data_IF_920511770052
#
_entry.id   IF_920511770052
#
_cell.length_a   1.000
_cell.length_b   1.000
_cell.length_c   1.000
_cell.angle_alpha   90.00
_cell.angle_beta   90.00
_cell.angle_gamma   90.00
#
_symmetry.space_group_name_H-M   'P 1'
#
loop_
_entity.id
_entity.type
_entity.pdbx_description
1 polymer ?
#
# COMPACT_ATOMS: atom_id res chain seq x y z
N UNK A 1 5.07 -29.45 -12.42
CA UNK A 1 5.63 -27.98 -11.78
C UNK A 1 7.54 -27.61 -11.44
N UNK A 2 8.07 -29.28 -11.17
CA UNK A 2 9.25 -28.63 -10.85
C UNK A 2 10.13 -28.42 -12.05
N UNK A 3 9.95 -29.13 -13.27
CA UNK A 3 11.01 -28.20 -14.85
C UNK A 3 10.83 -26.81 -14.98
N UNK A 4 9.55 -26.26 -14.05
CA UNK A 4 9.14 -24.88 -14.62
C UNK A 4 9.62 -23.97 -13.63
N UNK A 5 9.28 -24.70 -12.15
CA UNK A 5 9.80 -24.08 -11.02
C UNK A 5 11.27 -24.27 -10.31
N UNK A 6 11.88 -25.50 -10.81
CA UNK A 6 12.99 -25.68 -10.38
C UNK A 6 12.96 -25.33 -8.52
N UNK A 7 11.72 -26.45 -8.45
CA UNK A 7 11.57 -26.33 -6.73
C UNK A 7 13.07 -27.25 -5.83
N UNK A 8 13.24 -28.70 -6.51
CA UNK A 8 14.05 -29.23 -6.07
C UNK A 8 15.42 -28.06 -5.77
N UNK A 9 16.00 -28.33 -6.79
CA UNK A 9 16.96 -27.72 -7.02
C UNK A 9 17.03 -26.30 -5.91
N UNK A 10 16.02 -25.88 -5.74
CA UNK A 10 16.23 -24.95 -4.53
C UNK A 10 15.90 -24.84 -3.06
N UNK A 11 16.00 -26.49 -3.03
CA UNK A 11 15.56 -27.41 -1.76
C UNK A 11 14.31 -27.17 -1.00
N UNK A 12 13.36 -26.84 -1.92
CA UNK A 12 11.74 -26.70 -1.31
C UNK A 12 11.44 -28.03 -2.07
N UNK A 13 9.93 -28.11 -1.28
CA UNK A 13 9.12 -29.32 -1.57
C UNK A 13 8.05 -28.47 -2.16
N UNK A 14 7.16 -29.13 -3.14
CA UNK A 14 5.65 -28.26 -3.95
C UNK A 14 5.01 -28.09 -2.00
N UNK A 15 4.56 -28.65 -0.94
CA UNK A 15 3.91 -28.78 0.26
C UNK A 15 4.09 -27.35 1.01
N UNK A 16 5.38 -27.26 1.41
CA UNK A 16 6.43 -26.32 1.39
C UNK A 16 5.64 -24.80 0.97
N UNK A 17 6.26 -25.00 -0.73
CA UNK A 17 5.55 -23.36 -1.58
C UNK A 17 3.97 -23.24 -1.44
N UNK A 18 3.23 -24.45 -1.22
CA UNK A 18 1.96 -24.05 -1.10
C UNK A 18 1.46 -23.45 0.46
N UNK A 19 2.27 -24.06 1.76
CA UNK A 19 2.55 -23.46 3.11
C UNK A 19 2.71 -22.03 2.92
N UNK A 20 3.82 -22.20 2.25
CA UNK A 20 4.61 -20.64 2.32
C UNK A 20 3.22 -19.47 1.32
N UNK A 21 3.27 -20.14 0.16
CA UNK A 21 1.75 -19.05 -0.35
C UNK A 21 0.90 -18.47 -0.15
N UNK A 22 0.13 -19.37 0.75
CA UNK A 22 -1.52 -19.52 1.82
C UNK A 22 -0.82 -18.33 2.89
N UNK A 23 0.19 -18.17 3.55
CA UNK A 23 1.11 -17.59 4.88
C UNK A 23 0.84 -16.47 3.99
N UNK A 24 1.43 -15.81 3.26
CA UNK A 24 1.99 -14.72 2.51
C UNK A 24 0.62 -14.09 2.27
N UNK A 25 -0.46 -14.98 1.63
CA UNK A 25 -1.79 -14.31 1.52
C UNK A 25 -2.78 -13.97 2.25
N UNK A 26 -2.31 -14.92 3.62
CA UNK A 26 -3.15 -13.91 4.64
C UNK A 26 -2.58 -13.42 5.75
N UNK A 27 -1.71 -12.83 5.53
CA UNK A 27 -0.33 -11.97 5.92
C UNK A 27 -0.58 -10.44 5.06
N UNK A 28 -1.13 -10.52 3.34
CA UNK A 28 -1.23 -9.78 2.79
C UNK A 28 -3.13 -9.43 2.33
N UNK A 29 -3.25 -10.11 2.70
CA UNK A 29 -5.06 -9.99 2.71
C UNK A 29 -5.61 -9.04 3.11
N UNK A 30 -5.18 -8.34 4.29
CA UNK A 30 -5.63 -7.60 4.98
C UNK A 30 -5.33 -5.93 4.18
N UNK A 31 -4.52 -5.84 3.17
CA UNK A 31 -3.75 -4.85 2.36
C UNK A 31 -5.48 -4.29 1.49
N UNK A 32 -5.97 -5.36 1.00
CA UNK A 32 -6.66 -5.15 0.05
C UNK A 32 -8.13 -4.37 0.54
N UNK A 33 -8.38 -4.07 1.66
CA UNK A 33 -9.35 -3.61 2.49
C UNK A 33 -8.46 -1.88 2.93
N UNK A 34 -7.68 -1.91 3.72
CA UNK A 34 -6.89 -1.22 4.13
C UNK A 34 -6.77 -0.01 2.84
N UNK A 35 -6.21 -0.72 2.26
CA UNK A 35 -5.58 0.26 0.92
C UNK A 35 -6.94 1.25 0.16
N UNK A 36 -8.26 0.82 -0.14
CA UNK A 36 -8.70 2.10 -0.33
C UNK A 36 -9.48 2.77 0.98
N UNK A 37 -9.50 2.17 2.33
CA UNK A 37 -9.79 3.06 3.33
C UNK A 37 -8.69 4.11 3.55
N UNK A 38 -7.44 4.09 3.23
CA UNK A 38 -6.55 5.03 3.06
C UNK A 38 -6.65 6.32 2.34
N UNK A 39 -6.89 5.87 1.46
CA UNK A 39 -6.86 6.87 0.13
C UNK A 39 -8.62 7.85 0.12
N UNK A 40 -9.47 7.12 0.86
CA UNK A 40 -10.61 7.77 0.82
C UNK A 40 -10.54 8.47 1.70
N UNK A 41 -10.61 7.95 3.33
CA UNK A 41 -10.95 8.59 4.36
C UNK A 41 -9.94 8.67 5.73
N UNK A 42 -8.81 9.14 5.78
CA UNK A 42 -7.76 9.30 6.52
C UNK A 42 -8.19 9.78 7.61
N UNK A 43 -8.32 8.65 8.96
CA UNK A 43 -8.79 9.22 10.48
C UNK A 43 -10.14 9.48 9.93
N UNK A 44 -11.51 9.06 9.69
CA UNK A 44 -12.45 9.44 9.53
C UNK A 44 -13.11 10.81 8.86
N UNK A 45 -12.05 11.60 8.33
CA UNK A 45 -12.71 12.99 7.54
C UNK A 45 -13.27 12.62 6.69
N UNK A 46 -13.50 11.60 6.04
CA UNK A 46 -14.45 11.99 4.76
C UNK A 46 -15.82 11.41 5.41
N UNK A 47 -16.47 12.29 5.05
CA UNK A 47 -18.25 11.42 5.47
C UNK A 47 -18.70 10.61 4.83
N UNK A 48 -18.86 9.94 5.63
CA UNK A 48 -19.23 8.09 5.40
C UNK A 48 -20.65 8.30 4.63
N UNK A 49 -21.30 9.34 4.33
CA UNK A 49 -22.91 9.27 3.30
C UNK A 49 -22.75 9.72 2.50
N UNK A 50 -21.88 10.49 1.81
CA UNK A 50 -21.59 10.63 0.55
C UNK A 50 -21.03 9.54 -0.89
N UNK A 51 -22.00 9.19 -1.54
CA UNK A 51 -22.05 8.32 -2.81
C UNK A 51 -20.36 8.25 -3.45
N UNK A 52 -19.60 9.85 -3.83
CA UNK A 52 -18.52 9.74 -4.61
C UNK A 52 -17.64 9.42 -3.73
N UNK A 53 -17.89 8.87 -2.36
CA UNK A 53 -16.69 8.53 -1.92
C UNK A 53 -16.73 6.55 -1.82
N UNK A 54 -18.12 6.34 -1.73
CA UNK A 54 -17.96 5.01 -1.94
C UNK A 54 -17.66 4.48 -3.10
N UNK A 55 -18.06 5.16 -4.58
CA UNK A 55 -17.65 5.17 -5.68
C UNK A 55 -16.35 4.92 -5.92
N UNK A 56 -15.32 6.29 -5.11
CA UNK A 56 -13.64 6.04 -5.53
C UNK A 56 -13.09 4.73 -4.62
N UNK A 57 -13.93 4.56 -3.14
CA UNK A 57 -13.81 2.91 -2.41
C UNK A 57 -13.94 1.66 -3.21
N UNK A 58 -15.28 1.36 -3.79
CA UNK A 58 -15.03 0.25 -4.62
C UNK A 58 -14.16 0.48 -6.06
N UNK A 59 -13.71 1.68 -6.47
CA UNK A 59 -12.71 1.28 -7.80
C UNK A 59 -11.69 1.10 -7.35
N UNK A 60 -11.00 1.75 -6.37
CA UNK A 60 -9.69 1.54 -5.57
C UNK A 60 -9.33 -0.06 -4.87
N UNK A 61 -10.79 -0.92 -4.61
CA UNK A 61 -10.79 -1.71 -4.19
C UNK A 61 -10.50 -2.61 -5.37
N UNK A 62 -11.37 -3.04 -6.30
CA UNK A 62 -11.42 -3.76 -7.43
C UNK A 62 -9.91 -3.39 -8.20
N UNK A 63 -9.61 -2.22 -8.39
CA UNK A 63 -8.08 -1.70 -8.61
C UNK A 63 -7.09 -2.80 -8.36
N UNK A 64 -6.80 -2.54 -7.04
CA UNK A 64 -6.19 -2.87 -6.23
C UNK A 64 -6.22 -4.57 -6.06
N UNK A 65 -7.13 -5.18 -6.00
CA UNK A 65 -7.13 -6.67 -6.34
C UNK A 65 -6.81 -7.24 -7.50
N UNK A 66 -6.65 -6.32 -8.81
CA UNK A 66 -6.75 -6.93 -10.32
C UNK A 66 -4.65 -6.53 -10.43
N UNK A 67 -4.45 -5.36 -9.88
CA UNK A 67 -3.24 -4.85 -9.88
C UNK A 67 -2.01 -5.93 -8.65
N UNK A 68 -3.09 -6.45 -7.79
CA UNK A 68 -2.65 -7.33 -6.73
C UNK A 68 -2.16 -8.95 -7.39
N UNK A 69 -3.63 -9.15 -8.44
CA UNK A 69 -3.23 -10.83 -9.27
C UNK A 69 -2.29 -10.81 -10.42
N UNK A 70 -2.40 -9.33 -10.94
CA UNK A 70 -1.51 -9.38 -12.47
C UNK A 70 0.03 -9.30 -11.84
N UNK A 71 0.10 -8.62 -11.10
CA UNK A 71 1.62 -8.23 -10.21
C UNK A 71 2.18 -9.07 -9.62
N UNK A 72 1.53 -9.92 -9.57
CA UNK A 72 1.95 -11.60 -8.78
C UNK A 72 1.84 -12.65 -9.93
N UNK A 73 1.22 -12.78 -10.68
CA UNK A 73 1.09 -13.77 -11.70
C UNK A 73 2.76 -13.26 -12.60
N UNK A 74 2.80 -11.84 -13.02
CA UNK A 74 3.98 -11.64 -14.01
C UNK A 74 4.83 -11.86 -12.60
N UNK A 75 5.20 -12.04 -11.42
CA UNK A 75 6.41 -12.09 -10.69
C UNK A 75 6.43 -13.87 -10.94
N UNK A 76 5.44 -14.39 -10.44
CA UNK A 76 5.42 -16.13 -10.51
C UNK A 76 5.57 -16.57 -11.80
N UNK A 77 5.23 -16.45 -12.81
CA UNK A 77 5.61 -16.59 -14.22
C UNK A 77 6.45 -15.96 -15.22
N UNK A 78 6.67 -15.03 -15.54
CA UNK A 78 8.08 -14.33 -15.64
C UNK A 78 9.38 -14.15 -15.22
N UNK A 79 9.18 -13.74 -14.00
CA UNK A 79 10.09 -13.24 -12.84
C UNK A 79 10.83 -15.07 -12.48
N UNK A 80 10.14 -15.56 -12.41
CA UNK A 80 10.17 -17.07 -11.52
C UNK A 80 10.44 -17.15 -10.05
N UNK A 81 9.93 -15.56 -9.43
CA UNK A 81 10.02 -15.79 -8.11
C UNK A 81 9.39 -15.62 -7.47
N UNK A 82 9.35 -15.95 -5.78
CA UNK A 82 8.04 -16.32 -5.28
C UNK A 82 7.61 -15.01 -4.43
N UNK A 83 7.48 -13.87 -4.94
CA UNK A 83 7.16 -12.27 -4.00
C UNK A 83 5.54 -12.13 -4.61
N UNK A 84 4.97 -12.11 -3.47
CA UNK A 84 3.60 -11.57 -3.68
C UNK A 84 3.80 -9.92 -3.92
N UNK A 85 3.03 -9.91 -4.81
CA UNK A 85 2.68 -8.17 -5.31
C UNK A 85 1.56 -7.49 -4.52
N UNK A 86 1.47 -5.96 -3.65
CA UNK A 86 0.32 -5.80 -3.48
C UNK A 86 0.49 -4.44 -3.01
N UNK A 87 -0.47 -3.19 -3.17
CA UNK A 87 -0.36 -1.84 -3.02
C UNK A 87 0.60 -1.49 -1.76
N UNK A 88 1.52 -0.30 -2.29
CA UNK A 88 2.67 -0.08 -1.00
C UNK A 88 1.23 1.12 -0.55
N UNK A 89 1.53 1.14 0.92
CA UNK A 89 0.11 1.94 1.61
C UNK A 89 1.40 3.45 2.20
N UNK A 90 2.38 3.29 1.88
CA UNK A 90 3.75 4.60 2.73
C UNK A 90 2.75 5.52 2.15
N UNK A 91 2.23 5.89 0.64
CA UNK A 91 1.95 7.34 0.08
C UNK A 91 0.44 7.20 -0.01
N UNK A 92 -0.58 6.91 0.48
CA UNK A 92 -2.01 6.76 0.40
C UNK A 92 -2.44 7.73 1.25
N UNK A 93 -1.72 8.10 2.65
CA UNK A 93 -2.05 9.24 3.29
C UNK A 93 -1.81 10.76 2.97
N UNK A 94 -0.83 10.57 2.13
CA UNK A 94 -0.37 11.78 1.05
C UNK A 94 -1.01 12.00 -0.09
N UNK A 95 -1.73 11.03 -0.52
CA UNK A 95 -2.75 10.84 -2.04
C UNK A 95 -3.84 11.53 -1.33
N UNK A 96 -4.25 11.33 -0.17
CA UNK A 96 -5.57 11.81 0.72
C UNK A 96 -5.35 13.31 0.49
N UNK A 97 -4.44 13.72 1.62
CA UNK A 97 -4.34 14.40 2.12
C UNK A 97 -3.55 15.68 1.28
N UNK A 98 -3.37 15.20 -0.23
CA UNK A 98 -2.75 16.34 -1.39
C UNK A 98 -3.72 16.59 -2.08
N UNK A 99 -4.72 15.45 -2.57
CA UNK A 99 -5.74 15.50 -3.77
C UNK A 99 -7.28 15.73 -3.28
N UNK A 100 -7.43 15.27 -2.44
CA UNK A 100 -9.04 14.74 -1.91
C UNK A 100 -8.90 15.66 -0.75
N UNK A 101 -8.43 15.86 0.47
CA UNK A 101 -8.47 16.93 1.21
C UNK A 101 -8.88 18.33 1.01
N UNK A 102 -7.93 18.59 -0.09
CA UNK A 102 -8.34 20.27 -0.61
C UNK A 102 -9.93 20.25 -1.06
N UNK A 103 -9.93 19.20 -2.14
CA UNK A 103 -11.32 19.03 -2.16
C UNK A 103 -12.70 19.40 -1.39
N UNK A 104 -12.31 18.25 -0.41
CA UNK A 104 -13.69 18.50 0.74
C UNK A 104 -13.72 20.10 1.25
N UNK A 105 -12.25 20.53 1.80
CA UNK A 105 -12.60 22.12 2.45
C UNK A 105 -12.77 23.11 1.43
N UNK A 106 -12.51 22.77 -0.15
CA UNK A 106 -13.05 23.76 -0.72
C UNK A 106 -14.47 23.69 -1.40
N UNK A 107 -15.02 22.26 -0.49
CA UNK A 107 -16.68 22.40 -0.78
C UNK A 107 -16.32 22.16 -2.71
N UNK A 108 -15.22 21.69 -2.97
CA UNK A 108 -15.53 21.03 -4.64
C UNK A 108 -15.52 19.92 -5.09
N UNK A 109 -15.34 19.36 -6.23
CA UNK A 109 -15.97 17.98 -6.33
C UNK A 109 -14.90 16.79 -5.92
N UNK A 110 -14.48 15.95 -5.56
CA UNK A 110 -14.08 14.74 -4.92
C UNK A 110 -12.89 14.46 -5.92
N UNK A 111 -14.33 13.80 -6.87
CA UNK A 111 -14.28 13.02 -7.90
C UNK A 111 -12.76 13.41 -8.42
N UNK A 112 -12.88 15.05 -9.01
CA UNK A 112 -11.91 15.76 -9.77
C UNK A 112 -10.48 15.90 -9.08
N UNK A 113 -10.72 15.71 -8.25
CA UNK A 113 -9.43 15.58 -6.65
C UNK A 113 -8.88 14.45 -6.76
N UNK A 114 -9.70 13.54 -6.78
CA UNK A 114 -9.13 11.84 -7.41
C UNK A 114 -8.72 11.48 -9.02
N UNK A 115 -9.26 11.73 -9.33
CA UNK A 115 -8.61 12.19 -11.09
C UNK A 115 -7.43 12.79 -11.57
N UNK A 116 -7.57 14.06 -10.74
CA UNK A 116 -6.00 14.67 -10.73
C UNK A 116 -4.97 13.68 -10.31
N UNK A 117 -5.50 13.24 -9.24
CA UNK A 117 -4.56 12.18 -8.26
C UNK A 117 -4.39 11.25 -9.46
N UNK A 118 -5.00 10.16 -9.58
CA UNK A 118 -4.66 9.73 -10.96
C UNK A 118 -4.43 9.71 -12.23
N UNK A 119 -3.93 11.26 -12.70
CA UNK A 119 -3.33 11.90 -13.81
C UNK A 119 -1.41 11.33 -13.42
N UNK A 120 -1.17 12.09 -11.88
CA UNK A 120 -0.06 12.05 -11.56
C UNK A 120 0.78 11.05 -11.13
N UNK A 121 -0.36 10.06 -10.65
CA UNK A 121 0.23 8.31 -10.50
C UNK A 121 0.55 8.13 -11.79
N UNK A 122 0.11 8.19 -12.49
CA UNK A 122 0.00 7.60 -14.24
C UNK A 122 1.80 8.35 -14.52
N UNK A 123 1.66 9.48 -14.70
CA UNK A 123 2.88 10.40 -15.31
C UNK A 123 3.94 9.88 -14.52
N UNK A 124 3.96 9.77 -13.01
CA UNK A 124 4.87 9.09 -12.05
C UNK A 124 5.42 7.47 -12.63
N UNK A 125 4.20 6.82 -12.70
CA UNK A 125 4.33 5.59 -13.28
C UNK A 125 5.34 5.52 -14.34
N UNK A 126 4.82 6.09 -15.63
CA UNK A 126 5.84 5.80 -16.43
C UNK A 126 6.93 6.89 -16.40
N UNK A 127 7.30 7.36 -15.92
CA UNK A 127 8.47 8.12 -15.72
C UNK A 127 9.50 7.04 -14.56
N UNK A 128 8.88 6.17 -13.57
CA UNK A 128 9.59 5.22 -13.13
C UNK A 128 10.41 4.29 -13.72
N UNK A 129 9.13 3.92 -15.04
CA UNK A 129 9.52 2.99 -16.13
C UNK A 129 10.69 3.08 -17.16
N UNK A 130 10.86 4.29 -17.58
CA UNK A 130 11.49 4.95 -17.61
C UNK A 130 13.26 4.92 -17.08
N UNK A 131 12.92 5.13 -15.97
CA UNK A 131 14.03 4.90 -15.08
C UNK A 131 14.65 3.70 -15.05
N UNK A 132 13.88 2.35 -14.75
CA UNK A 132 13.95 1.27 -14.72
C UNK A 132 14.58 0.24 -16.11
N UNK A 133 14.11 0.92 -17.18
CA UNK A 133 14.44 0.76 -18.50
C UNK A 133 15.77 0.77 -18.68
N UNK A 134 16.15 2.43 -18.42
CA UNK A 134 17.85 2.82 -18.54
C UNK A 134 18.74 2.46 -17.91
N UNK A 135 18.69 1.65 -16.58
CA UNK A 135 18.90 0.93 -15.60
C UNK A 135 19.67 2.12 -14.35
N UNK A 136 19.15 3.00 -14.38
CA UNK A 136 19.23 4.33 -13.33
C UNK A 136 18.95 4.16 -12.13
N UNK A 137 17.76 3.11 -12.09
CA UNK A 137 17.31 2.56 -10.77
C UNK A 137 18.63 1.51 -9.96
N UNK A 138 19.62 0.90 -10.54
CA UNK A 138 20.46 -0.06 -9.94
C UNK A 138 21.55 1.28 -9.60
N UNK A 139 21.71 1.86 -10.27
CA UNK A 139 23.30 3.42 -10.19
C UNK A 139 22.46 3.98 -8.74
N UNK A 140 21.20 4.45 -8.23
CA UNK A 140 20.61 5.17 -7.26
C UNK A 140 20.72 4.33 -6.05
N UNK A 141 20.08 2.79 -6.68
CA UNK A 141 20.03 2.07 -5.28
C UNK A 141 21.87 1.60 -4.66
N UNK A 142 22.88 1.46 -5.64
CA UNK A 142 24.31 1.37 -5.20
C UNK A 142 25.24 2.27 -4.78
N UNK A 143 24.28 3.77 -4.87
CA UNK A 143 24.59 4.97 -4.48
C UNK A 143 24.24 4.90 -3.14
N UNK A 144 22.98 3.93 -3.12
CA UNK A 144 22.66 4.45 -1.25
C UNK A 144 23.60 3.37 -0.25
N UNK A 145 23.78 4.01 0.86
CA UNK A 145 24.84 3.59 1.81
C UNK A 145 23.95 2.58 2.20
N UNK A 146 25.09 1.33 3.36
CA UNK A 146 24.53 0.37 3.69
C UNK A 146 23.71 0.78 5.04
N UNK A 147 23.78 2.12 5.64
CA UNK A 147 23.19 1.90 6.92
C UNK A 147 21.97 2.79 6.40
N UNK A 148 21.35 3.12 5.62
CA UNK A 148 19.98 3.48 4.74
C UNK A 148 19.06 2.13 4.24
N UNK A 149 20.15 1.51 4.03
CA UNK A 149 19.38 0.27 3.03
C UNK A 149 19.27 -0.26 4.20
N UNK A 150 19.35 -0.80 5.31
CA UNK A 150 18.97 -1.54 6.25
C UNK A 150 17.67 -0.22 7.11
N UNK A 151 18.01 1.00 7.41
CA UNK A 151 17.10 1.51 8.40
C UNK A 151 15.55 2.01 7.65
N UNK A 152 15.64 2.01 6.13
CA UNK A 152 14.25 1.96 6.06
C UNK A 152 13.35 0.46 5.69
N UNK A 153 13.47 -0.39 5.36
CA UNK A 153 12.75 -1.65 6.34
C UNK A 153 12.31 -1.38 7.79
N UNK A 154 13.45 -1.01 8.89
CA UNK A 154 12.80 -0.87 10.09
C UNK A 154 11.73 0.52 9.94
N UNK A 155 12.26 1.53 9.33
CA UNK A 155 10.67 2.84 9.30
C UNK A 155 9.74 2.57 8.93
N UNK A 156 9.66 1.41 7.58
CA UNK A 156 8.40 1.17 6.89
C UNK A 156 7.64 0.63 8.16
N UNK A 157 8.57 -0.43 9.15
CA UNK A 157 7.75 -1.71 9.66
C UNK A 157 7.63 -0.92 10.92
N UNK A 158 7.52 0.13 11.52
CA UNK A 158 7.01 0.90 12.69
C UNK A 158 6.22 1.83 11.91
N UNK A 159 6.00 2.52 10.78
CA UNK A 159 5.12 3.36 10.34
C UNK A 159 3.96 2.61 9.85
N UNK A 160 4.02 0.74 9.70
CA UNK A 160 2.76 0.04 8.94
C UNK A 160 2.11 -0.09 10.77
N UNK A 161 2.84 -0.60 12.18
CA UNK A 161 2.74 -0.53 13.08
C UNK A 161 2.17 0.70 14.18
N UNK A 162 2.37 1.87 13.70
CA UNK A 162 1.48 2.96 14.08
C UNK A 162 0.31 3.02 13.14
N UNK A 163 0.45 2.95 12.10
CA UNK A 163 -1.36 2.85 11.13
C UNK A 163 -1.87 1.67 11.77
N UNK A 164 -1.43 0.73 12.27
CA UNK A 164 -2.39 -0.38 13.16
C UNK A 164 -2.73 -0.07 14.14
N UNK A 165 -1.97 0.85 14.91
CA UNK A 165 -2.72 1.06 16.10
C UNK A 165 -3.98 2.33 16.13
N UNK A 166 -3.37 3.13 15.02
CA UNK A 166 -4.68 4.07 14.70
C UNK A 166 -5.93 3.65 14.18
N UNK A 167 -5.76 2.89 13.36
CA UNK A 167 -6.71 1.54 12.89
C UNK A 167 -7.79 0.86 14.08
N UNK A 168 -7.07 0.24 15.15
CA UNK A 168 -7.59 0.09 16.28
C UNK A 168 -8.24 0.95 17.43
N UNK A 169 -7.78 2.39 16.52
CA UNK A 169 -8.19 3.48 17.94
C UNK A 169 -7.06 3.53 19.43
N UNK A 170 -6.24 2.57 19.50
CA UNK A 170 -5.12 3.04 20.54
C UNK A 170 -4.68 4.49 20.32
N UNK A 171 -3.89 4.60 19.17
CA UNK A 171 -3.33 6.04 18.85
C UNK A 171 -5.02 6.96 18.53
N UNK A 172 -5.39 8.01 19.13
CA UNK A 172 -6.21 9.31 18.60
C UNK A 172 -5.78 10.48 18.13
N UNK A 173 -6.17 10.96 17.17
CA UNK A 173 -5.66 12.50 17.50
C UNK A 173 -6.20 13.33 18.11
N UNK A 174 -5.06 14.35 18.29
CA UNK A 174 -4.90 15.26 19.74
C UNK A 174 -4.41 16.41 18.77
N UNK A 175 -5.30 17.63 19.10
CA UNK A 175 -5.34 19.05 18.87
C UNK A 175 -3.57 19.86 19.07
N UNK A 176 -3.47 19.03 20.00
CA UNK A 176 -2.45 20.00 20.84
C UNK A 176 -0.62 19.26 20.57
N UNK A 177 -0.92 17.68 20.75
CA UNK A 177 0.41 16.85 20.49
C UNK A 177 0.44 15.96 19.48
N UNK A 178 -0.70 16.47 18.40
CA UNK A 178 -0.76 15.65 17.12
C UNK A 178 -1.33 14.13 17.47
N UNK A 179 -0.91 13.57 18.42
CA UNK A 179 -1.44 12.39 19.09
C UNK A 179 -1.27 11.98 20.35
N UNK A 180 -2.38 11.03 20.66
CA UNK A 180 -2.59 10.34 22.13
C UNK A 180 -2.95 9.40 21.98
N UNK A 181 -2.51 8.74 23.24
CA UNK A 181 -3.47 7.13 23.72
C UNK A 181 -4.62 7.37 24.15
N UNK A 182 -5.39 6.23 23.74
CA UNK A 182 -7.02 6.46 24.30
C UNK A 182 -7.04 6.25 25.51
N UNK A 183 -8.04 7.34 26.23
CA UNK A 183 -8.28 6.56 27.54
C UNK A 183 -8.80 6.01 27.83
N UNK A 184 -8.30 4.83 28.56
CA UNK A 184 -9.04 3.56 28.74
C UNK A 184 -9.62 3.28 29.61
N UNK A 185 -9.95 4.92 30.97
CA UNK A 185 -10.47 4.82 32.05
C UNK A 185 -11.98 5.19 31.21
N UNK A 186 -12.16 5.86 30.06
CA UNK A 186 -13.15 6.79 29.77
C UNK A 186 -13.88 5.24 29.29
N UNK A 187 -13.63 3.94 28.71
CA UNK A 187 -14.11 3.59 27.74
C UNK A 187 -14.07 1.44 28.77
N UNK A 188 -14.84 1.69 29.69
CA UNK A 188 -15.16 0.91 31.02
C UNK A 188 -16.68 1.98 31.20
#
# INVERSE_FOLDING_TARGET
>A
MDKFFKISERGSNVRTEIIAGLTTFFAMAYIVVTNPNQIVSFNHLAPDADPAFQQIWNAVYVASILAAIIGTLLMALYAKMPFAQACGMGLNSFFFVSFILPEIISGGDVIKGYHAGLVIILVSGFVFLLFSVTGLRVKVAKALPDCLKKAIPAGIGLFIAFLGFQNVGIIQTNQYTLVQFVDIHGAL
#
